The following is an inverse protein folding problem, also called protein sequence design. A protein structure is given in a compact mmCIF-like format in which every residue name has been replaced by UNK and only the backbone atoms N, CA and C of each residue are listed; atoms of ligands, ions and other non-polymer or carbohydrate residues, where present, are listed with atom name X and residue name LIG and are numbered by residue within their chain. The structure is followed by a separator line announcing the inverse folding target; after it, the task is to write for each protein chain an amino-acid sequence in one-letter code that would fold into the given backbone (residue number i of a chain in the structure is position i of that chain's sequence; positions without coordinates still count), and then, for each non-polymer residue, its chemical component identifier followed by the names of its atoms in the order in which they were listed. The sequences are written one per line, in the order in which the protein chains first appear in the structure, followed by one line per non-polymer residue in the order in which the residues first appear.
data_IF_979847611486
#
_entry.id   IF_979847611486
#
_cell.length_a   1.000
_cell.length_b   1.000
_cell.length_c   1.000
_cell.angle_alpha   90.00
_cell.angle_beta   90.00
_cell.angle_gamma   90.00
#
_symmetry.space_group_name_H-M   'P 1'
#
loop_
_entity.id
_entity.type
_entity.pdbx_description
1 polymer ?
#
# COMPACT_ATOMS: atom_id res chain seq x y z
N UNK A 1 -5.21 -22.72 11.50
CA UNK A 1 -5.59 -22.10 10.29
C UNK A 1 -4.43 -21.62 9.69
N UNK A 2 -4.20 -22.15 8.33
CA UNK A 2 -3.25 -21.26 7.24
C UNK A 2 -3.56 -19.93 7.41
N UNK A 3 -2.09 -19.36 7.11
CA UNK A 3 -2.26 -18.06 7.52
C UNK A 3 -3.04 -17.36 6.45
N UNK A 4 -3.16 -16.14 6.46
CA UNK A 4 -3.57 -15.32 6.00
C UNK A 4 -3.17 -14.96 4.17
N UNK A 5 -1.48 -14.61 4.77
CA UNK A 5 -0.52 -14.61 3.22
C UNK A 5 0.13 -15.95 3.69
N UNK A 6 -0.08 -16.41 2.28
CA UNK A 6 0.84 -17.59 1.90
C UNK A 6 2.06 -17.02 1.24
N UNK A 7 3.16 -17.81 1.88
CA UNK A 7 4.96 -17.56 1.63
C UNK A 7 5.03 -18.27 0.35
N UNK A 8 5.47 -17.15 -0.87
CA UNK A 8 5.93 -17.92 -1.62
C UNK A 8 7.36 -17.21 -2.26
N UNK A 9 7.61 -18.67 -3.25
CA UNK A 9 9.05 -19.03 -3.89
C UNK A 9 8.96 -17.96 -4.64
N UNK A 10 10.01 -16.58 -5.26
CA UNK A 10 10.50 -16.42 -6.57
C UNK A 10 11.12 -17.38 -6.88
N UNK A 11 10.63 -17.73 -8.32
CA UNK A 11 11.21 -18.72 -9.24
C UNK A 11 11.60 -17.97 -10.37
N UNK A 12 11.30 -16.78 -10.55
CA UNK A 12 11.91 -15.75 -11.56
C UNK A 12 12.26 -14.50 -11.21
N UNK A 13 13.01 -13.53 -11.55
CA UNK A 13 13.14 -12.50 -11.44
C UNK A 13 13.63 -11.71 -12.73
N UNK A 14 12.31 -11.06 -13.35
CA UNK A 14 12.34 -10.78 -14.63
C UNK A 14 12.92 -9.43 -15.23
N UNK A 15 13.01 -7.94 -14.37
CA UNK A 15 12.96 -7.04 -14.32
C UNK A 15 12.68 -5.69 -13.53
N UNK A 16 13.57 -4.68 -13.10
CA UNK A 16 12.97 -3.79 -12.38
C UNK A 16 12.50 -2.82 -12.73
N UNK A 17 11.07 -2.37 -12.22
CA UNK A 17 10.24 -1.78 -12.24
C UNK A 17 10.81 -0.13 -12.06
N UNK A 18 10.90 0.77 -13.05
CA UNK A 18 11.10 1.88 -13.20
C UNK A 18 10.58 2.99 -12.58
N UNK A 19 9.51 2.95 -11.59
CA UNK A 19 9.03 3.59 -10.74
C UNK A 19 9.26 3.56 -9.08
N UNK A 20 9.41 4.09 -9.05
CA UNK A 20 9.91 4.76 -7.23
C UNK A 20 11.44 4.61 -6.13
N UNK A 21 11.66 5.48 -5.50
CA UNK A 21 13.24 4.98 -4.86
C UNK A 21 13.81 3.63 -4.18
N UNK A 22 12.41 2.58 -3.77
CA UNK A 22 12.24 1.04 -3.35
C UNK A 22 12.77 -0.13 -4.31
N UNK A 23 13.17 0.23 -5.87
CA UNK A 23 13.16 -0.33 -6.90
C UNK A 23 12.48 -1.87 -6.64
N UNK A 24 11.10 -2.31 -7.14
CA UNK A 24 10.28 -2.98 -6.95
C UNK A 24 11.03 -3.90 -8.02
N UNK A 25 11.25 -5.41 -8.06
CA UNK A 25 11.01 -6.33 -9.14
C UNK A 25 9.87 -6.95 -9.55
N UNK A 26 9.30 -6.90 -11.20
CA UNK A 26 8.36 -7.98 -11.47
C UNK A 26 9.41 -9.61 -11.42
N UNK A 27 8.37 -10.07 -10.52
CA UNK A 27 8.93 -11.31 -10.22
C UNK A 27 7.87 -12.43 -10.82
N UNK A 28 8.63 -13.85 -11.24
CA UNK A 28 7.50 -14.74 -11.39
C UNK A 28 7.54 -15.95 -10.18
N UNK A 29 6.32 -16.09 -10.05
CA UNK A 29 6.08 -16.87 -8.08
C UNK A 29 6.13 -18.23 -8.41
N UNK A 30 6.17 -19.41 -7.61
CA UNK A 30 6.11 -20.56 -7.79
C UNK A 30 3.71 -20.99 -8.15
N UNK A 31 3.75 -19.82 -7.96
CA UNK A 31 2.16 -19.91 -8.30
C UNK A 31 1.87 -19.75 -9.86
N UNK A 32 3.22 -19.48 -10.80
CA UNK A 32 3.10 -19.13 -11.98
C UNK A 32 2.58 -17.90 -12.36
N UNK A 33 2.08 -16.90 -10.99
CA UNK A 33 1.66 -15.39 -11.47
C UNK A 33 3.07 -14.70 -11.16
N UNK A 34 2.64 -12.95 -12.37
CA UNK A 34 3.47 -11.69 -11.90
C UNK A 34 3.45 -11.33 -10.92
N UNK A 35 4.10 -11.02 -9.98
CA UNK A 35 4.27 -9.89 -9.00
C UNK A 35 5.43 -8.96 -8.74
N UNK A 36 5.01 -7.64 -8.38
CA UNK A 36 6.08 -6.48 -8.46
C UNK A 36 6.26 -6.72 -6.69
N UNK A 37 7.42 -7.08 -6.55
CA UNK A 37 8.13 -7.51 -5.66
C UNK A 37 9.13 -6.62 -4.73
N UNK A 38 8.99 -5.66 -3.64
CA UNK A 38 9.82 -5.37 -3.12
C UNK A 38 10.35 -6.00 -1.90
N UNK A 39 11.72 -5.68 -1.59
CA UNK A 39 12.45 -6.02 -0.36
C UNK A 39 13.55 -5.24 0.03
N UNK A 40 14.70 -5.69 0.28
CA UNK A 40 15.44 -4.91 1.55
C UNK A 40 15.78 -3.54 1.29
N UNK A 41 15.31 -3.03 -0.66
CA UNK A 41 15.63 -1.68 -0.39
C UNK A 41 14.46 -0.79 -0.17
N UNK A 42 13.50 -1.57 0.81
CA UNK A 42 12.25 -0.88 1.07
C UNK A 42 12.11 -0.82 2.57
N UNK A 43 13.00 -1.40 3.24
CA UNK A 43 13.41 -1.20 4.67
C UNK A 43 12.04 -2.05 5.39
N UNK A 44 12.06 -2.36 6.30
CA UNK A 44 11.44 -3.10 7.27
C UNK A 44 9.67 -2.55 7.55
N UNK A 45 10.16 -0.92 7.82
CA UNK A 45 8.96 -0.35 7.93
C UNK A 45 7.92 -0.09 7.05
N UNK A 46 8.59 -0.28 5.62
CA UNK A 46 8.17 0.07 4.48
C UNK A 46 7.42 -1.19 4.03
N UNK A 47 7.98 -2.26 4.03
CA UNK A 47 7.74 -3.62 3.79
C UNK A 47 6.37 -4.00 5.06
N UNK A 48 6.51 -3.83 6.35
CA UNK A 48 5.32 -3.51 7.40
C UNK A 48 4.11 -2.56 6.85
N UNK A 49 4.61 -1.16 6.39
CA UNK A 49 3.29 -0.51 5.54
C UNK A 49 2.69 -0.65 4.44
N UNK A 50 3.24 -1.63 4.01
CA UNK A 50 2.63 -2.38 2.24
C UNK A 50 1.44 -3.24 3.26
N UNK A 51 1.98 -3.89 4.07
CA UNK A 51 1.31 -5.42 3.91
C UNK A 51 0.07 -4.63 5.61
N UNK A 52 -0.03 -3.80 6.39
CA UNK A 52 -0.98 -3.17 6.81
C UNK A 52 -1.79 -2.22 5.98
N UNK A 53 -1.30 -1.22 5.32
CA UNK A 53 -2.10 -0.62 4.70
C UNK A 53 -3.24 -1.41 3.47
N UNK A 54 -2.06 -2.47 2.74
CA UNK A 54 -2.86 -3.46 1.70
C UNK A 54 -4.01 -4.20 2.58
N UNK A 55 -3.70 -4.99 3.92
CA UNK A 55 -4.76 -5.53 4.29
C UNK A 55 -6.01 -5.12 4.84
N UNK A 56 -5.81 -3.89 5.58
CA UNK A 56 -6.81 -2.79 5.81
C UNK A 56 -7.46 -2.20 4.45
N UNK A 57 -7.00 -1.53 4.11
CA UNK A 57 -7.38 -0.84 2.60
C UNK A 57 -8.43 -1.68 1.98
N UNK A 58 -8.06 -3.21 1.58
CA UNK A 58 -8.49 -4.37 0.96
C UNK A 58 -10.07 -4.52 1.69
N UNK A 59 -9.61 -4.44 3.27
CA UNK A 59 -11.21 -4.56 4.36
C UNK A 59 -11.97 -3.79 4.42
N UNK A 60 -10.92 -2.41 3.80
CA UNK A 60 -12.07 -1.02 3.42
C UNK A 60 -12.98 -1.26 1.92
N UNK A 61 -12.46 -1.99 1.13
CA UNK A 61 -13.38 -2.28 -0.07
C UNK A 61 -12.67 -1.64 -1.17
N UNK A 62 -11.14 -1.07 -0.97
CA UNK A 62 -10.10 -0.23 -1.99
C UNK A 62 -10.14 -1.27 -2.94
N UNK A 63 -9.81 -0.58 -3.74
CA UNK A 63 -9.07 -1.82 -5.07
C UNK A 63 -7.69 -1.83 -5.07
N UNK A 64 -7.54 -2.33 -3.99
CA UNK A 64 -5.50 -2.77 -3.62
C UNK A 64 -5.30 -4.32 -4.22
N UNK A 65 -4.28 -4.83 -4.82
CA UNK A 65 -4.05 -5.99 -5.73
C UNK A 65 -4.14 -7.04 -4.46
N UNK A 66 -3.66 -8.25 -4.43
CA UNK A 66 -3.71 -8.90 -3.69
C UNK A 66 -2.42 -8.84 -3.76
N UNK A 67 -1.98 -9.38 -2.37
CA UNK A 67 -0.57 -9.54 -2.27
C UNK A 67 -0.33 -10.75 -0.96
N UNK A 68 1.24 -11.32 -1.07
CA UNK A 68 1.68 -12.06 -0.24
C UNK A 68 3.11 -11.62 0.16
N UNK A 69 3.60 -12.97 1.05
CA UNK A 69 4.71 -12.69 1.32
C UNK A 69 5.68 -13.24 0.36
N UNK A 70 6.89 -13.33 -0.14
CA UNK A 70 7.92 -13.88 -0.41
C UNK A 70 9.23 -14.53 -0.49
N UNK A 71 10.02 -15.19 -0.69
CA UNK A 71 11.06 -15.56 -0.61
C UNK A 71 11.79 -15.83 -1.96
N UNK A 72 13.42 -14.78 -1.91
CA UNK A 72 13.97 -15.54 -3.25
C UNK A 72 15.13 -16.24 -2.83
N UNK A 73 15.42 -17.89 -3.08
CA UNK A 73 16.75 -18.35 -2.61
C UNK A 73 17.57 -17.85 -3.16
N UNK A 74 19.16 -17.94 -2.11
CA UNK A 74 20.13 -17.64 -2.31
C UNK A 74 21.04 -18.12 -3.63
N UNK A 75 20.75 -19.29 -4.34
CA UNK A 75 21.26 -19.77 -5.49
C UNK A 75 20.50 -18.70 -6.47
N UNK A 76 19.09 -18.78 -6.47
CA UNK A 76 18.54 -17.85 -7.27
C UNK A 76 19.25 -16.46 -7.39
N UNK A 77 18.93 -15.90 -6.37
CA UNK A 77 19.72 -14.26 -6.25
C UNK A 77 21.17 -14.08 -7.09
N UNK A 78 22.37 -15.47 -6.09
CA UNK A 78 23.50 -15.00 -6.87
C UNK A 78 23.60 -15.32 -8.26
N UNK A 79 22.81 -16.32 -8.77
CA UNK A 79 23.12 -16.29 -10.56
C UNK A 79 22.69 -14.96 -10.90
N UNK A 80 21.86 -13.97 -10.66
CA UNK A 80 22.22 -12.32 -11.55
C UNK A 80 23.66 -11.54 -10.75
N UNK A 81 23.91 -11.60 -12.00
CA UNK A 81 25.46 -10.54 -12.16
C UNK A 81 25.04 -9.25 -11.81
N UNK A 82 23.69 -8.48 -12.36
CA UNK A 82 23.72 -7.34 -11.35
C UNK A 82 23.23 -7.34 -9.88
N UNK A 83 24.24 -6.23 -9.41
CA UNK A 83 24.24 -6.18 -7.84
C UNK A 83 23.49 -5.78 -7.76
N UNK A 84 22.62 -4.77 -8.59
CA UNK A 84 21.59 -3.80 -8.05
C UNK A 84 20.16 -5.14 -7.31
N UNK A 85 19.98 -6.15 -8.29
CA UNK A 85 19.24 -6.83 -7.81
C UNK A 85 19.37 -7.54 -6.38
N UNK A 86 20.58 -7.54 -5.89
CA UNK A 86 20.85 -8.03 -4.96
C UNK A 86 20.52 -7.20 -3.52
N UNK A 87 21.11 -6.34 -3.85
CA UNK A 87 20.34 -4.97 -3.11
C UNK A 87 19.21 -4.65 -3.01
N UNK A 88 18.32 -4.79 -3.97
CA UNK A 88 16.89 -4.34 -3.54
C UNK A 88 16.24 -5.84 -3.12
N UNK A 89 16.85 -6.20 -3.51
CA UNK A 89 15.78 -7.58 -2.87
C UNK A 89 16.12 -8.02 -1.61
N UNK A 90 17.79 -8.48 -1.50
CA UNK A 90 17.94 -8.61 -0.43
C UNK A 90 17.47 -10.70 -0.21
N UNK A 91 18.21 -11.67 1.31
CA UNK A 91 17.76 -12.74 1.12
C UNK A 91 16.51 -13.14 2.44
N UNK A 92 16.00 -12.11 2.77
CA UNK A 92 15.37 -12.30 3.89
C UNK A 92 13.74 -12.30 3.32
N UNK A 93 12.81 -12.14 3.96
CA UNK A 93 11.44 -11.86 3.73
C UNK A 93 10.92 -10.54 2.56
N UNK A 94 10.05 -10.67 1.90
CA UNK A 94 9.45 -9.88 0.36
C UNK A 94 8.45 -9.70 0.59
N UNK A 95 7.71 -8.54 0.18
CA UNK A 95 6.44 -8.29 -0.36
C UNK A 95 6.32 -8.31 -1.62
N UNK A 96 5.15 -9.15 -2.16
CA UNK A 96 4.87 -9.51 -2.98
C UNK A 96 3.55 -8.91 -3.52
N UNK A 97 2.88 -8.01 -4.45
CA UNK A 97 1.84 -7.24 -5.21
C UNK A 97 1.11 -7.87 -6.36
N UNK A 98 0.36 -8.23 -6.54
CA UNK A 98 0.48 -9.23 -7.84
C UNK A 98 0.24 -8.52 -8.92
N UNK A 99 0.66 -8.28 -9.70
CA UNK A 99 0.85 -7.78 -11.32
C UNK A 99 -0.09 -7.65 -11.92
N UNK A 100 -0.67 -5.94 -12.04
CA UNK A 100 -1.68 -5.94 -13.05
C UNK A 100 -1.22 -5.47 -14.11
N UNK A 101 -1.59 -5.99 -14.98
CA UNK A 101 -1.47 -5.98 -16.59
C UNK A 101 -3.11 -5.81 -17.33
N UNK A 102 -3.14 -4.81 -18.62
CA UNK A 102 -2.36 -3.69 -18.92
C UNK A 102 -2.96 -2.65 -18.15
N UNK A 103 -2.04 -1.92 -17.88
CA UNK A 103 -2.38 -0.70 -17.29
C UNK A 103 -1.48 0.26 -17.21
N UNK A 104 -2.19 1.85 -17.06
CA UNK A 104 -1.49 3.11 -17.34
C UNK A 104 -1.78 3.90 -15.91
N UNK A 105 -0.39 4.85 -15.74
CA UNK A 105 -1.00 5.86 -14.74
C UNK A 105 -1.92 6.71 -14.89
N UNK A 106 -2.58 6.90 -13.52
CA UNK A 106 -3.52 7.80 -13.52
C UNK A 106 -3.62 9.55 -13.92
N UNK A 107 -4.38 9.79 -14.66
CA UNK A 107 -3.62 11.22 -14.93
C UNK A 107 -5.39 11.98 -14.72
N UNK A 108 -5.09 13.02 -13.94
CA UNK A 108 -6.19 14.28 -13.06
C UNK A 108 -7.60 13.91 -14.13
N UNK A 109 -7.84 14.38 -15.49
CA UNK A 109 -8.83 13.85 -16.30
C UNK A 109 -9.77 12.74 -15.57
N UNK A 110 -8.91 11.63 -15.70
CA UNK A 110 -9.47 10.31 -14.79
C UNK A 110 -10.39 10.15 -13.88
N UNK A 111 -9.85 11.08 -13.13
CA UNK A 111 -10.21 10.95 -11.56
C UNK A 111 -11.96 11.27 -11.87
N UNK A 112 -12.54 11.96 -12.67
CA UNK A 112 -14.03 12.02 -13.16
C UNK A 112 -14.79 11.01 -13.43
N UNK A 113 -13.74 9.75 -13.70
CA UNK A 113 -14.67 8.72 -14.15
C UNK A 113 -14.34 7.33 -13.14
N UNK A 114 -14.66 7.77 -12.29
CA UNK A 114 -14.24 7.00 -10.71
C UNK A 114 -15.53 7.50 -9.74
N UNK A 115 -16.12 6.51 -9.18
CA UNK A 115 -16.41 6.68 -7.96
C UNK A 115 -16.53 7.75 -7.32
N UNK A 116 -16.58 8.77 -7.04
CA UNK A 116 -16.28 10.08 -6.42
C UNK A 116 -16.23 9.74 -4.75
N UNK A 117 -17.28 8.74 -4.31
CA UNK A 117 -17.18 8.10 -2.62
C UNK A 117 -15.68 7.04 -2.91
N UNK A 118 -15.78 6.37 -3.35
CA UNK A 118 -14.31 5.92 -3.44
C UNK A 118 -12.94 6.29 -3.38
N UNK A 119 -13.02 7.32 -3.87
CA UNK A 119 -11.81 8.30 -4.28
C UNK A 119 -11.98 9.27 -2.78
N UNK A 120 -13.31 9.39 -2.09
CA UNK A 120 -13.40 10.56 -0.93
C UNK A 120 -13.01 9.06 0.23
N UNK A 121 -13.10 7.78 -0.21
CA UNK A 121 -12.73 7.27 0.76
C UNK A 121 -11.46 6.77 0.75
N UNK A 122 -10.50 6.85 0.11
CA UNK A 122 -9.18 6.47 -0.41
C UNK A 122 -8.64 7.91 0.08
N UNK A 123 -8.93 8.95 0.17
CA UNK A 123 -8.52 10.25 0.58
C UNK A 123 -8.32 10.15 2.40
N UNK A 124 -9.54 9.57 2.80
CA UNK A 124 -9.81 9.34 4.49
C UNK A 124 -8.95 8.43 4.81
N UNK A 125 -8.54 7.42 4.08
CA UNK A 125 -7.54 5.94 4.25
C UNK A 125 -6.33 6.39 4.42
N UNK A 126 -5.93 7.28 3.50
CA UNK A 126 -4.35 7.84 3.33
C UNK A 126 -4.39 8.53 4.66
N UNK A 127 -4.91 9.04 4.93
CA UNK A 127 -5.00 9.77 6.64
C UNK A 127 -4.81 9.27 7.43
N UNK A 128 -5.65 7.98 7.79
CA UNK A 128 -6.09 7.63 8.49
C UNK A 128 -4.58 5.98 8.81
N UNK A 129 -3.80 6.03 7.68
CA UNK A 129 -2.37 5.30 7.66
C UNK A 129 -1.41 5.82 7.38
N UNK A 130 -0.92 7.22 7.66
CA UNK A 130 -0.23 8.52 7.47
C UNK A 130 0.12 8.17 6.82
N UNK A 131 -0.69 7.84 5.65
CA UNK A 131 0.31 7.81 3.83
C UNK A 131 -0.06 9.32 3.48
N UNK A 132 1.34 10.45 2.69
CA UNK A 132 1.24 11.59 2.35
C UNK A 132 1.88 11.46 1.12
N UNK A 133 1.80 9.99 0.70
CA UNK A 133 2.79 9.95 -0.54
C UNK A 133 1.45 10.11 -2.16
N UNK A 134 0.57 9.98 -1.94
CA UNK A 134 -0.41 9.54 -3.09
C UNK A 134 -0.78 11.56 -3.49
N UNK A 135 0.29 12.02 -4.31
CA UNK A 135 -0.04 12.96 -4.64
C UNK A 135 -0.05 13.60 -6.45
N UNK A 136 -0.73 14.49 -6.62
CA UNK A 136 -1.22 14.66 -7.93
C UNK A 136 -1.72 16.19 -8.07
N UNK A 137 -0.74 16.96 -9.15
CA UNK A 137 -1.27 18.27 -9.36
C UNK A 137 -0.90 18.44 -11.06
N UNK A 138 -1.46 19.54 -11.34
CA UNK A 138 -0.91 19.76 -12.85
C UNK A 138 0.32 19.74 -13.35
N UNK A 139 1.16 19.79 -12.46
CA UNK A 139 2.69 19.81 -13.16
C UNK A 139 3.23 18.19 -13.09
N UNK A 140 2.41 17.46 -12.29
CA UNK A 140 2.33 16.36 -12.10
C UNK A 140 2.55 15.64 -10.63
N UNK A 141 3.14 14.18 -10.21
CA UNK A 141 3.23 14.05 -8.88
C UNK A 141 3.42 12.60 -9.05
N UNK A 142 3.55 11.87 -7.97
CA UNK A 142 2.99 10.40 -7.35
C UNK A 142 1.77 9.71 -7.26
N UNK A 143 0.86 9.72 -8.42
CA UNK A 143 -0.38 9.46 -7.38
C UNK A 143 -0.35 8.19 -7.01
N UNK A 144 0.21 6.77 -7.21
CA UNK A 144 0.36 5.60 -6.93
C UNK A 144 -1.05 4.84 -7.72
N UNK A 145 -1.91 5.39 -8.30
CA UNK A 145 -3.02 4.92 -8.84
C UNK A 145 -2.76 4.42 -10.46
N UNK A 146 -3.20 3.51 -10.23
CA UNK A 146 -3.67 2.77 -11.88
C UNK A 146 -4.46 2.57 -12.31
N UNK A 147 -4.58 2.34 -13.78
CA UNK A 147 -6.06 2.52 -14.73
C UNK A 147 -5.70 1.18 -15.17
N UNK A 148 -7.04 0.17 -15.25
CA UNK A 148 -6.94 -0.90 -15.69
C UNK A 148 -7.24 -1.02 -17.30
N UNK A 149 -6.54 -0.78 -18.22
CA UNK A 149 -6.86 -0.60 -19.51
C UNK A 149 -7.96 -1.68 -20.37
N UNK A 150 -8.16 -3.15 -19.63
CA UNK A 150 -9.06 -3.68 -19.72
C UNK A 150 -10.41 -3.57 -19.45
N UNK A 151 -10.41 -3.26 -17.50
CA UNK A 151 -11.64 -3.34 -17.25
C UNK A 151 -12.10 -1.89 -16.95
N UNK A 152 -11.06 -0.41 -17.16
CA UNK A 152 -11.52 0.73 -16.95
C UNK A 152 -11.70 0.80 -15.69
N UNK A 153 -11.41 -0.06 -14.21
CA UNK A 153 -11.00 0.25 -13.10
C UNK A 153 -9.81 0.64 -12.45
N UNK A 154 -10.45 1.46 -11.25
CA UNK A 154 -8.53 2.14 -10.16
C UNK A 154 -7.93 0.89 -10.01
N UNK A 155 -6.92 1.32 -9.48
CA UNK A 155 -6.12 -0.11 -8.93
C UNK A 155 -5.48 1.07 -7.90
N UNK A 156 -5.24 1.03 -6.48
CA UNK A 156 -4.37 1.39 -5.54
C UNK A 156 -3.36 0.51 -5.39
N UNK A 157 -1.89 1.59 -5.55
CA UNK A 157 -0.81 0.62 -4.96
C UNK A 157 -0.10 1.44 -4.32
N UNK A 158 1.40 0.71 -4.04
CA UNK A 158 2.25 1.88 -2.92
C UNK A 158 1.80 2.30 -2.20
N UNK A 159 1.99 1.44 -0.73
CA UNK A 159 2.03 1.96 0.83
C UNK A 159 3.43 2.34 1.43
N UNK A 160 4.04 1.87 1.36
CA UNK A 160 5.73 2.05 1.53
C UNK A 160 5.71 3.12 2.78
N UNK A 161 5.06 3.80 2.28
CA UNK A 161 5.15 5.45 2.82
C UNK A 161 4.38 5.41 4.06
N UNK A 162 3.71 4.45 4.45
CA UNK A 162 2.38 4.58 5.58
C UNK A 162 3.02 4.24 6.57
N UNK A 163 2.25 5.10 8.23
CA UNK A 163 2.87 4.96 9.08
C UNK A 163 4.31 5.23 9.41
N UNK A 164 4.37 6.41 8.86
CA UNK A 164 5.72 7.50 9.02
C UNK A 164 5.56 8.42 9.82
N UNK A 165 6.61 8.57 10.87
CA UNK A 165 6.41 9.30 12.19
C UNK A 165 6.78 10.87 11.62
N UNK A 166 7.80 10.86 10.24
CA UNK A 166 6.94 12.48 9.41
C UNK A 166 5.89 12.84 8.69
N UNK A 167 5.00 12.20 9.05
CA UNK A 167 3.70 12.74 8.49
C UNK A 167 3.60 13.46 9.09
N UNK A 168 2.51 14.45 8.05
CA UNK A 168 1.72 15.64 8.13
C UNK A 168 0.39 15.71 7.84
N UNK A 169 -0.57 16.10 8.39
CA UNK A 169 -2.00 16.25 7.51
C UNK A 169 -1.90 17.07 6.60
N UNK A 170 -1.12 18.09 6.50
CA UNK A 170 -1.27 19.24 5.62
C UNK A 170 -0.39 18.73 3.82
N UNK A 171 0.45 17.71 4.29
CA UNK A 171 0.85 16.79 3.13
C UNK A 171 -0.58 16.09 2.26
N UNK A 172 -1.29 15.93 2.80
CA UNK A 172 -2.66 15.49 1.98
C UNK A 172 -3.54 17.08 0.94
N UNK A 173 -3.02 18.15 1.22
CA UNK A 173 -3.21 19.40 0.24
C UNK A 173 -3.46 19.11 -1.11
N UNK A 174 -2.21 18.02 -1.12
CA UNK A 174 -1.76 18.01 -2.92
C UNK A 174 -2.31 16.09 -3.09
N UNK A 175 -3.14 15.94 -2.11
CA UNK A 175 -3.64 14.15 -2.52
C UNK A 175 -4.45 14.53 -3.80
N UNK A 176 -4.11 13.25 -4.21
CA UNK A 176 -5.21 13.10 -5.50
C UNK A 176 -6.19 13.07 -5.80
N UNK A 177 -7.16 12.42 -4.57
CA UNK A 177 -8.26 12.42 -4.40
C UNK A 177 -9.12 13.60 -3.57
N UNK A 178 -8.49 14.62 -2.61
CA UNK A 178 -8.80 15.16 -2.38
C UNK A 178 -10.21 16.27 -2.67
N UNK A 179 -9.83 16.63 -3.68
CA UNK A 179 -11.18 16.85 -4.39
C UNK A 179 -12.68 16.04 -4.15
N UNK A 180 -12.83 14.96 -4.38
CA UNK A 180 -13.63 14.03 -4.01
C UNK A 180 -14.31 13.57 -2.31
N UNK A 181 -12.94 14.07 -1.70
CA UNK A 181 -13.10 14.58 -0.32
C UNK A 181 -14.10 15.58 -0.05
N UNK A 182 -13.79 16.42 -0.56
CA UNK A 182 -14.42 17.82 -0.14
C UNK A 182 -15.78 17.95 -0.47
N UNK A 183 -16.14 17.24 -1.62
CA UNK A 183 -17.66 17.04 -2.16
C UNK A 183 -18.01 16.05 -1.16
N UNK A 184 -18.09 14.94 -0.55
CA UNK A 184 -18.59 13.63 0.17
C UNK A 184 -18.46 14.21 1.66
N UNK A 185 -17.25 15.07 2.21
CA UNK A 185 -17.05 15.31 3.55
C UNK A 185 -18.24 15.85 4.55
N UNK A 186 -19.59 16.35 3.90
CA UNK A 186 -20.61 16.76 4.62
C UNK A 186 -21.82 15.67 4.53
N UNK A 187 -21.47 14.87 3.90
CA UNK A 187 -22.19 13.54 3.97
C UNK A 187 -22.42 12.61 5.20
N UNK A 188 -22.84 13.05 5.94
CA UNK A 188 -23.09 12.36 7.47
C UNK A 188 -23.13 10.74 7.17
N UNK A 189 -24.15 10.30 6.55
CA UNK A 189 -24.19 8.91 6.28
C UNK A 189 -23.10 8.28 5.45
N UNK A 190 -22.69 8.61 4.53
CA UNK A 190 -21.36 8.51 3.94
C UNK A 190 -19.93 8.37 4.80
N UNK A 191 -19.53 9.34 5.80
CA UNK A 191 -18.73 9.35 7.19
C UNK A 191 -19.30 8.20 7.96
N UNK A 192 -20.53 8.19 8.80
CA UNK A 192 -20.81 7.08 9.57
C UNK A 192 -20.51 5.21 8.72
N UNK A 193 -20.88 5.31 7.50
CA UNK A 193 -20.46 4.09 6.65
C UNK A 193 -19.16 3.90 6.78
N UNK A 194 -18.16 4.61 6.21
CA UNK A 194 -16.53 4.52 6.48
C UNK A 194 -15.98 4.50 7.86
N UNK A 195 -16.62 5.49 8.85
CA UNK A 195 -16.38 4.87 10.10
C UNK A 195 -16.78 3.61 10.68
N UNK A 196 -17.52 2.98 10.17
CA UNK A 196 -18.02 1.56 10.53
C UNK A 196 -17.04 0.20 9.54
N UNK A 197 -17.17 0.96 8.65
CA UNK A 197 -15.86 -0.14 7.94
C UNK A 197 -14.46 0.18 8.33
N UNK A 198 -13.93 0.78 8.74
CA UNK A 198 -12.42 1.63 9.01
C UNK A 198 -12.44 0.71 10.42
N UNK A 199 -13.22 0.78 11.70
CA UNK A 199 -14.07 -0.23 12.62
C UNK A 199 -13.56 -1.67 12.59
N UNK A 200 -14.61 -2.02 11.28
CA UNK A 200 -14.37 -3.18 11.11
C UNK A 200 -13.28 -3.94 10.50
N UNK A 201 -12.13 -3.17 9.79
CA UNK A 201 -11.04 -3.42 9.36
C UNK A 201 -10.16 -3.38 10.43
N UNK A 202 -10.39 -2.53 11.88
CA UNK A 202 -9.07 -3.17 12.96
C UNK A 202 -9.70 -4.65 13.37
N UNK A 203 -10.47 -4.84 12.88
CA UNK A 203 -10.71 -6.11 13.85
C UNK A 203 -9.49 -7.46 13.45
N UNK A 204 -9.03 -7.17 12.12
CA UNK A 204 -7.88 -7.98 11.93
C UNK A 204 -6.33 -7.77 12.19
N UNK A 205 -6.23 -6.43 12.53
CA UNK A 205 -4.80 -5.49 12.92
C UNK A 205 -3.92 -7.25 14.20
N UNK A 206 -4.89 -8.00 15.14
CA UNK A 206 -3.74 -8.72 15.63
C UNK A 206 -3.13 -9.95 14.88
N UNK A 207 -4.37 -10.03 13.92
CA UNK A 207 -4.02 -11.86 13.15
C UNK A 207 -3.00 -11.26 12.36
N UNK A 208 -3.03 -9.97 11.97
CA UNK A 208 -2.00 -9.35 11.07
C UNK A 208 -0.61 -9.25 11.67
N UNK A 209 -0.76 -8.59 12.43
CA UNK A 209 0.70 -8.80 13.60
C UNK A 209 1.56 -9.84 13.74
N UNK A 210 0.22 -10.80 13.87
CA UNK A 210 0.84 -12.32 14.10
C UNK A 210 1.56 -13.11 13.34
N UNK A 211 1.23 -12.67 12.05
CA UNK A 211 1.93 -12.92 10.27
C UNK A 211 3.24 -12.15 10.30
N UNK A 212 3.30 -11.28 10.53
CA UNK A 212 4.58 -10.62 10.30
C UNK A 212 5.55 -11.11 10.50
N UNK A 213 6.60 -11.16 9.32
CA UNK A 213 7.69 -11.63 9.30
C UNK A 213 8.69 -11.14 10.52
N UNK A 214 9.27 -12.02 11.58
CA UNK A 214 9.82 -11.98 12.99
C UNK A 214 11.30 -11.04 12.27
N UNK A 215 12.10 -11.08 11.27
CA UNK A 215 13.33 -10.14 10.93
C UNK A 215 12.84 -8.82 10.50
N UNK A 216 11.59 -8.54 10.12
CA UNK A 216 10.89 -6.79 9.98
C UNK A 216 10.71 -6.62 11.37
N UNK A 217 10.08 -7.24 12.26
CA UNK A 217 9.91 -7.06 14.06
C UNK A 217 11.33 -6.34 14.28
N UNK A 218 12.22 -7.28 14.03
CA UNK A 218 13.39 -7.12 15.08
C UNK A 218 14.10 -5.93 14.35
N UNK A 219 13.79 -5.82 12.58
CA UNK A 219 14.65 -4.50 12.30
C UNK A 219 14.21 -3.15 13.18
N UNK A 220 12.50 -3.30 13.03
CA UNK A 220 11.62 -2.08 13.40
C UNK A 220 10.86 -1.86 14.58
N UNK A 221 11.22 -2.55 16.18
CA UNK A 221 10.37 -3.12 17.22
C UNK A 221 9.41 -2.08 17.50
N UNK A 222 9.29 -0.64 16.91
CA UNK A 222 8.30 0.15 17.55
C UNK A 222 7.08 0.41 16.72
N UNK A 223 7.29 -0.29 15.62
CA UNK A 223 6.57 -0.15 14.19
C UNK A 223 4.80 -0.70 14.66
N UNK A 224 4.72 -1.30 15.23
CA UNK A 224 3.66 -2.24 15.82
C UNK A 224 3.00 -1.16 16.62
N UNK A 225 3.47 -0.69 17.95
CA UNK A 225 3.21 -0.02 18.62
C UNK A 225 2.69 1.07 17.97
N UNK A 226 3.53 1.69 16.97
CA UNK A 226 3.14 3.41 15.98
C UNK A 226 1.85 3.21 15.80
N UNK A 227 1.85 1.90 14.62
CA UNK A 227 0.73 1.49 13.55
C UNK A 227 -0.75 1.63 14.43
N UNK A 228 -0.51 1.10 15.39
CA UNK A 228 -1.80 1.12 16.80
C UNK A 228 -2.34 2.65 16.97
N UNK A 229 -1.23 3.03 17.15
CA UNK A 229 -1.32 4.44 17.84
C UNK A 229 -2.18 5.31 16.91
N UNK A 230 -1.35 5.62 15.51
CA UNK A 230 -2.35 5.96 14.49
C UNK A 230 -3.66 5.86 13.82
N UNK A 231 -3.40 4.26 13.85
CA UNK A 231 -5.27 3.72 13.38
C UNK A 231 -5.89 4.14 14.30
N UNK A 232 -5.57 4.18 16.14
CA UNK A 232 -6.57 4.95 16.90
C UNK A 232 -6.98 5.87 16.92
N UNK A 233 -6.42 7.06 16.06
CA UNK A 233 -6.81 8.54 15.96
C UNK A 233 -7.87 8.69 15.46
N UNK A 234 -8.49 7.96 14.60
CA UNK A 234 -10.07 7.40 14.21
C UNK A 234 -10.97 7.46 15.13
N UNK A 235 -11.02 7.80 16.16
CA UNK A 235 -11.50 7.65 17.42
C UNK A 235 -11.49 9.10 17.94
N UNK A 236 -10.57 9.50 17.56
CA UNK A 236 -9.82 11.36 18.33
C UNK A 236 -11.42 12.26 17.00
N UNK A 237 -11.67 13.11 18.22
CA UNK A 237 -12.46 14.26 17.57
C UNK A 237 -11.34 15.05 16.17
N UNK A 238 -9.94 15.04 16.85
CA UNK A 238 -9.45 16.18 16.03
C UNK A 238 -9.08 15.22 14.16
N UNK A 239 -8.71 14.36 14.36
CA UNK A 239 -8.63 12.92 12.95
C UNK A 239 -9.47 13.53 12.06
N UNK A 240 -10.90 13.92 12.46
CA UNK A 240 -11.97 14.18 10.97
C UNK A 240 -12.16 15.66 11.19
N UNK A 241 -11.68 16.48 12.20
CA UNK A 241 -10.59 18.19 11.60
C UNK A 241 -10.05 18.24 10.88
N UNK A 242 -8.89 17.74 11.12
CA UNK A 242 -7.75 17.59 10.50
C UNK A 242 -8.12 17.66 8.62
N UNK A 243 -9.32 16.64 8.28
CA UNK A 243 -9.53 16.42 7.01
C UNK A 243 -10.53 17.75 6.36
N UNK A 244 -10.52 18.77 7.06
CA UNK A 244 -11.04 20.01 6.60
C UNK A 244 -12.89 20.39 6.66
#
# INVERSE_FOLDING_TARGET
MPGEFDALSVVEIIRPIESGATTPYQCRLEDDHLYAVKGKAALARGLMGEMYAGSLGRRLGLPIPSFSLAFVSKPLLESYSDMEVRRALGTGPLFASLWQEPVEGLKTPDLTSFSQRDLAALYVFDHWIENGDRTLSEHGGNANLLVSLTHKNLIVIDHNLAFMPSYKAEELRLHACRGAWLEARRDLVFRGELERRMRYAMTMVANLEAELPEEWIDDEPDFMAYARTALDRMNQRDFWAELG
#
